data_IF_570133592054
#
_entry.id   IF_570133592054
#
_cell.length_a   1.000
_cell.length_b   1.000
_cell.length_c   1.000
_cell.angle_alpha   90.00
_cell.angle_beta   90.00
_cell.angle_gamma   90.00
#
_symmetry.space_group_name_H-M   'P 1'
#
loop_
_entity.id
_entity.type
_entity.pdbx_description
1 polymer ?
#
# COMPACT_ATOMS: atom_id res chain seq x y z
N UNK A 1 30.43 -12.44 -34.64
CA UNK A 1 30.34 -10.96 -33.57
C UNK A 1 31.26 -10.60 -33.06
N UNK A 2 31.24 -9.61 -32.79
CA UNK A 2 32.62 -9.16 -31.97
C UNK A 2 32.80 -9.22 -30.52
N UNK A 3 33.52 -9.08 -29.80
CA UNK A 3 33.27 -9.23 -28.09
C UNK A 3 32.66 -7.83 -27.36
N UNK A 4 33.86 -7.06 -28.30
CA UNK A 4 33.23 -5.44 -27.92
C UNK A 4 31.64 -5.02 -28.52
N UNK A 5 31.33 -5.28 -29.18
CA UNK A 5 29.72 -5.24 -29.90
C UNK A 5 28.86 -5.79 -29.12
N UNK A 6 29.11 -6.94 -28.23
CA UNK A 6 28.00 -7.46 -27.52
C UNK A 6 28.26 -6.63 -26.54
N UNK A 7 29.39 -6.22 -25.47
CA UNK A 7 29.76 -5.56 -24.24
C UNK A 7 28.68 -4.03 -24.25
N UNK A 8 29.03 -3.35 -25.65
CA UNK A 8 28.18 -2.07 -26.12
C UNK A 8 27.10 -2.67 -26.11
N UNK A 9 26.22 -3.49 -26.42
CA UNK A 9 24.89 -3.70 -26.52
C UNK A 9 23.88 -4.06 -25.28
N UNK A 10 24.95 -4.84 -24.35
CA UNK A 10 24.35 -5.12 -23.07
C UNK A 10 24.48 -3.67 -22.58
N UNK A 11 25.26 -2.91 -22.24
CA UNK A 11 25.60 -2.03 -21.51
C UNK A 11 24.50 -0.62 -21.96
N UNK A 12 24.29 -0.60 -23.64
CA UNK A 12 23.09 -0.11 -24.03
C UNK A 12 21.25 -0.30 -23.00
N UNK A 13 21.51 -1.77 -23.00
CA UNK A 13 20.18 -2.35 -22.54
C UNK A 13 19.85 -1.92 -21.34
N UNK A 14 21.14 -1.99 -20.19
CA UNK A 14 21.28 -2.14 -18.94
C UNK A 14 21.32 -0.35 -18.57
N UNK A 15 21.55 0.90 -19.52
CA UNK A 15 21.67 1.98 -19.24
C UNK A 15 19.90 2.62 -19.56
N UNK A 16 18.85 2.13 -20.21
CA UNK A 16 17.72 1.89 -20.47
C UNK A 16 17.20 2.22 -18.68
N UNK A 17 16.53 3.47 -18.57
CA UNK A 17 15.91 3.86 -17.26
C UNK A 17 14.76 2.94 -17.24
N UNK A 18 14.97 1.71 -15.61
CA UNK A 18 13.63 0.94 -15.17
C UNK A 18 13.05 1.95 -14.82
N UNK A 19 11.44 2.10 -15.22
CA UNK A 19 10.57 2.75 -13.66
C UNK A 19 11.03 2.05 -12.16
N UNK A 20 11.12 3.56 -12.11
CA UNK A 20 12.08 3.68 -9.94
C UNK A 20 10.70 2.36 -9.92
N UNK A 21 10.49 1.66 -9.11
CA UNK A 21 9.53 0.81 -8.20
C UNK A 21 8.98 1.42 -6.93
N UNK A 22 7.94 1.12 -6.93
CA UNK A 22 7.46 1.36 -5.57
C UNK A 22 8.01 0.74 -4.80
N UNK A 23 8.53 1.13 -3.68
CA UNK A 23 9.59 0.57 -2.38
C UNK A 23 8.09 0.64 -1.12
N UNK A 24 8.18 -0.65 -0.47
CA UNK A 24 6.68 -0.34 0.47
C UNK A 24 7.26 0.43 1.21
N UNK A 25 9.18 0.50 2.05
CA UNK A 25 9.91 1.44 2.85
C UNK A 25 9.70 2.44 2.71
N UNK A 26 9.63 3.35 1.55
CA UNK A 26 9.70 4.31 1.14
C UNK A 26 8.37 4.99 1.32
N UNK A 27 7.27 4.31 0.75
CA UNK A 27 6.10 4.50 0.86
C UNK A 27 5.24 4.87 2.57
N UNK A 28 5.69 3.36 3.30
CA UNK A 28 5.40 3.75 5.28
C UNK A 28 6.29 4.80 5.88
N UNK A 29 7.29 4.78 5.14
CA UNK A 29 8.52 5.07 6.29
C UNK A 29 7.87 7.21 5.79
N UNK A 30 7.18 7.05 4.83
CA UNK A 30 6.57 8.81 4.45
C UNK A 30 5.58 9.06 5.16
N UNK A 31 4.46 7.98 5.07
CA UNK A 31 3.56 8.42 5.75
C UNK A 31 3.23 8.41 6.89
N UNK A 32 4.38 7.69 7.98
CA UNK A 32 4.97 7.64 9.31
C UNK A 32 4.84 9.34 9.43
N UNK A 33 5.81 9.48 8.39
CA UNK A 33 6.69 10.92 8.88
C UNK A 33 5.62 11.85 8.36
N UNK A 34 5.14 12.11 7.41
CA UNK A 34 3.71 13.07 7.21
C UNK A 34 2.81 12.94 7.91
N UNK A 35 2.61 11.78 8.70
CA UNK A 35 0.89 11.66 9.33
C UNK A 35 1.22 11.89 11.14
N UNK A 36 2.67 11.88 11.30
CA UNK A 36 3.30 12.00 12.76
C UNK A 36 2.66 10.80 13.54
N UNK A 37 3.10 9.44 12.80
CA UNK A 37 2.02 8.85 13.28
C UNK A 37 3.15 7.82 14.59
N UNK A 38 2.43 7.36 15.17
CA UNK A 38 3.13 6.74 16.87
C UNK A 38 3.34 5.22 17.00
N UNK A 39 3.59 4.86 17.82
CA UNK A 39 3.87 3.70 18.28
C UNK A 39 1.82 2.97 18.51
N UNK A 40 1.62 3.90 19.05
CA UNK A 40 -0.04 3.13 19.22
C UNK A 40 -0.48 3.16 18.25
N UNK A 41 -0.39 3.25 17.60
CA UNK A 41 -0.75 3.47 15.84
C UNK A 41 -0.76 1.67 15.64
N UNK A 42 0.35 0.70 15.81
CA UNK A 42 0.41 -0.73 15.72
C UNK A 42 -1.06 -1.31 16.53
N UNK A 43 -1.48 -0.50 17.58
CA UNK A 43 -2.31 -1.25 18.80
C UNK A 43 -3.72 -1.04 17.95
N UNK A 44 -3.98 0.16 16.76
CA UNK A 44 -4.92 0.31 16.36
C UNK A 44 -5.19 -0.65 15.24
N UNK A 45 -4.04 -0.91 14.95
CA UNK A 45 -4.14 -2.06 13.69
C UNK A 45 -4.35 -3.37 14.12
N UNK A 46 -4.44 -3.94 15.10
CA UNK A 46 -4.24 -5.16 15.82
C UNK A 46 -6.00 -4.76 16.19
N UNK A 47 -6.55 -3.69 16.20
CA UNK A 47 -8.43 -4.25 16.78
C UNK A 47 -8.76 -3.80 15.51
N UNK A 48 -8.39 -3.53 14.58
CA UNK A 48 -9.23 -2.88 13.55
C UNK A 48 -10.15 -3.50 12.64
N UNK A 49 -9.62 -4.97 12.99
CA UNK A 49 -10.93 -6.22 12.44
C UNK A 49 -12.14 -6.12 13.29
N UNK A 50 -11.78 -6.37 14.61
CA UNK A 50 -12.90 -6.03 15.57
C UNK A 50 -14.31 -5.11 15.34
N UNK A 51 -12.97 -3.46 14.83
CA UNK A 51 -14.39 -3.06 14.66
C UNK A 51 -14.85 -3.12 12.91
N UNK A 52 -14.14 -3.13 11.84
CA UNK A 52 -14.72 -3.42 10.86
C UNK A 52 -15.91 -4.81 10.75
N UNK A 53 -15.84 -5.43 11.93
CA UNK A 53 -17.31 -6.61 12.40
C UNK A 53 -18.32 -6.03 12.98
N UNK A 54 -18.04 -4.99 13.90
CA UNK A 54 -19.31 -4.57 14.22
C UNK A 54 -19.78 -3.42 14.25
N UNK A 55 -19.28 -2.37 13.02
CA UNK A 55 -19.94 -1.22 12.34
C UNK A 55 -20.17 -1.87 11.15
N UNK A 56 -21.35 -1.82 10.65
CA UNK A 56 -21.57 -1.94 9.58
C UNK A 56 -21.58 0.00 9.04
N UNK A 57 -20.37 -0.51 8.37
CA UNK A 57 -19.46 0.98 8.59
C UNK A 57 -20.69 1.79 7.14
N UNK A 58 -20.90 2.58 7.14
CA UNK A 58 -21.70 3.74 6.50
C UNK A 58 -20.88 4.35 5.70
N UNK A 59 -20.48 3.43 4.35
CA UNK A 59 -18.89 4.08 3.59
C UNK A 59 -20.22 4.56 2.51
N UNK A 60 -20.72 5.61 2.07
CA UNK A 60 -21.67 6.19 1.54
C UNK A 60 -21.39 7.20 -0.04
N UNK A 61 -19.73 6.70 -0.02
CA UNK A 61 -19.37 7.56 -1.41
C UNK A 61 -18.11 6.97 -1.70
N UNK A 62 -17.97 6.48 -3.08
CA UNK A 62 -16.76 6.28 -4.25
C UNK A 62 -15.60 7.71 -3.50
N UNK A 63 -14.58 7.29 -2.98
CA UNK A 63 -13.11 7.87 -2.88
C UNK A 63 -12.39 8.03 -3.74
N UNK A 64 -11.91 9.01 -4.80
CA UNK A 64 -10.70 8.42 -5.33
C UNK A 64 -9.26 8.59 -4.35
N UNK A 65 -8.33 8.15 -5.04
CA UNK A 65 -6.73 8.43 -4.23
C UNK A 65 -6.84 10.45 -4.60
N UNK A 66 -5.68 10.67 -3.49
CA UNK A 66 -5.43 11.98 -3.14
C UNK A 66 -4.23 12.07 -3.69
N UNK A 67 -3.75 12.32 -5.20
CA UNK A 67 -2.40 12.64 -5.87
C UNK A 67 -1.68 13.04 -4.66
N UNK A 68 -0.35 12.72 -3.65
CA UNK A 68 0.50 12.38 -3.09
C UNK A 68 1.63 13.12 -3.46
N UNK A 69 2.90 13.78 -3.18
CA UNK A 69 4.18 13.89 -3.64
C UNK A 69 4.86 12.82 -3.19
N UNK A 70 5.59 11.94 -3.62
CA UNK A 70 5.86 10.47 -2.78
C UNK A 70 7.50 10.99 -2.72
N UNK A 71 8.20 11.63 -1.45
CA UNK A 71 9.38 11.24 -1.81
C UNK A 71 9.82 10.26 -2.26
N UNK A 72 11.16 10.17 -3.21
CA UNK A 72 11.53 8.89 -3.79
C UNK A 72 12.18 8.30 -2.88
N UNK A 73 12.84 8.94 -1.63
CA UNK A 73 13.70 8.30 -0.63
C UNK A 73 13.11 9.01 1.04
N UNK A 74 12.39 8.57 1.63
CA UNK A 74 11.91 8.81 2.87
C UNK A 74 13.49 8.80 3.68
N UNK A 75 13.80 10.18 3.89
CA UNK A 75 14.54 10.19 5.42
C UNK A 75 13.75 10.20 6.51
N UNK A 76 14.10 9.02 7.13
CA UNK A 76 13.14 8.60 8.19
C UNK A 76 14.32 8.93 9.49
N UNK A 77 13.74 9.26 10.86
CA UNK A 77 14.33 9.25 12.01
C UNK A 77 14.69 7.70 12.77
N UNK A 78 15.20 7.49 13.63
CA UNK A 78 15.05 5.94 14.04
C UNK A 78 13.93 5.59 14.36
N UNK A 79 12.98 6.37 15.56
CA UNK A 79 12.24 5.51 15.99
C UNK A 79 11.00 5.53 14.70
N UNK A 80 11.00 6.46 13.89
CA UNK A 80 10.17 6.23 12.67
C UNK A 80 10.99 4.84 11.61
N UNK A 81 11.76 4.77 11.83
CA UNK A 81 12.45 3.69 10.76
C UNK A 81 12.13 2.66 11.79
N UNK A 82 12.16 2.46 12.88
CA UNK A 82 11.77 1.09 13.98
C UNK A 82 10.00 0.57 13.72
N UNK A 83 9.27 1.72 13.81
CA UNK A 83 7.94 2.36 13.76
C UNK A 83 7.72 1.55 11.98
N UNK A 84 7.94 2.29 11.20
CA UNK A 84 8.16 1.57 9.69
C UNK A 84 8.21 0.03 9.50
N UNK A 85 9.66 -0.32 9.76
CA UNK A 85 9.79 -1.92 9.80
C UNK A 85 8.33 -2.30 10.60
N UNK A 86 7.69 -2.33 11.98
CA UNK A 86 6.99 -2.40 12.61
C UNK A 86 5.33 -3.00 12.16
N UNK A 87 5.12 -1.45 11.03
CA UNK A 87 4.01 -1.67 10.36
C UNK A 87 4.27 -2.70 9.34
N UNK A 88 5.35 -2.46 8.37
CA UNK A 88 5.60 -3.19 7.44
C UNK A 88 5.10 -4.99 7.58
N UNK A 89 6.22 -5.16 9.02
CA UNK A 89 6.20 -6.65 9.37
C UNK A 89 5.11 -7.25 9.99
N UNK A 90 4.13 -6.60 10.29
CA UNK A 90 2.91 -6.62 10.87
C UNK A 90 1.82 -6.78 9.86
N UNK A 91 1.81 -6.13 8.65
CA UNK A 91 0.70 -6.11 7.44
C UNK A 91 0.78 -7.10 6.96
N UNK A 92 2.61 -7.45 6.22
CA UNK A 92 2.84 -7.93 5.66
C UNK A 92 1.97 -8.63 4.38
N UNK A 93 1.78 -7.18 3.50
CA UNK A 93 0.91 -7.67 2.02
C UNK A 93 1.20 -7.07 1.42
N UNK A 94 0.77 -7.19 -0.38
CA UNK A 94 1.32 -6.44 -1.29
C UNK A 94 0.62 -5.45 -1.89
N UNK A 95 -0.27 -5.04 -0.68
CA UNK A 95 -1.08 -3.91 -1.09
C UNK A 95 -0.47 -2.67 -0.72
N UNK A 96 0.21 -3.23 0.66
CA UNK A 96 0.99 -2.38 1.54
C UNK A 96 1.78 -1.05 0.78
N UNK A 97 2.53 -1.39 0.01
CA UNK A 97 3.05 -0.14 -1.37
C UNK A 97 2.23 0.92 -2.03
N UNK A 98 1.05 0.61 -1.97
CA UNK A 98 0.42 1.12 -2.68
C UNK A 98 -0.60 2.18 -1.41
N UNK A 99 -0.76 2.24 -0.05
CA UNK A 99 -1.36 2.88 0.99
C UNK A 99 -0.98 3.90 0.79
N UNK A 100 -2.13 5.52 0.69
CA UNK A 100 -1.98 6.66 0.90
C UNK A 100 -2.06 7.29 1.91
N UNK A 101 -3.07 6.68 2.91
CA UNK A 101 -3.12 7.41 4.45
C UNK A 101 -3.29 6.26 4.87
N UNK A 102 -2.69 6.15 6.52
CA UNK A 102 -2.90 5.70 7.41
C UNK A 102 -3.81 4.67 7.48
N UNK A 103 -5.46 5.49 6.68
CA UNK A 103 -6.69 4.88 7.04
C UNK A 103 -6.44 3.10 6.10
N UNK A 104 -5.97 3.50 4.90
CA UNK A 104 -5.54 2.51 4.08
C UNK A 104 -4.79 1.47 4.39
N UNK A 105 -3.42 2.23 5.16
CA UNK A 105 -2.28 1.05 5.88
C UNK A 105 -3.71 0.10 6.75
N UNK A 106 -4.76 0.16 8.18
CA UNK A 106 -5.76 -0.43 8.42
C UNK A 106 -6.25 -1.17 7.47
N UNK A 107 -6.83 -0.65 6.47
CA UNK A 107 -7.76 -1.66 5.57
C UNK A 107 -6.76 -2.71 4.62
N UNK A 108 -5.60 -2.14 4.36
CA UNK A 108 -4.67 -3.63 3.95
C UNK A 108 -5.16 -4.99 4.26
N UNK A 109 -5.03 -5.13 5.21
CA UNK A 109 -5.38 -6.76 5.95
C UNK A 109 -6.83 -7.01 5.54
N UNK A 110 -7.64 -6.54 6.05
CA UNK A 110 -8.86 -6.80 5.51
C UNK A 110 -9.22 -7.25 4.29
N UNK A 111 -8.88 -5.95 3.54
CA UNK A 111 -9.07 -6.14 1.83
C UNK A 111 -8.16 -7.30 0.95
N UNK A 112 -7.09 -7.68 1.55
CA UNK A 112 -6.34 -8.70 1.37
C UNK A 112 -6.96 -9.88 1.17
N UNK A 113 -7.17 -10.13 2.48
CA UNK A 113 -8.46 -11.47 2.67
C UNK A 113 -9.59 -11.75 2.17
N UNK A 114 -10.19 -10.56 1.54
CA UNK A 114 -11.76 -10.65 0.41
C UNK A 114 -11.17 -10.66 -0.98
N UNK A 115 -9.85 -10.25 -1.25
CA UNK A 115 -9.31 -10.66 -2.77
C UNK A 115 -8.47 -9.83 -2.70
N UNK A 116 -6.96 -11.13 -2.38
CA UNK A 116 -5.61 -10.85 -2.75
C UNK A 116 -5.37 -10.32 -4.02
N UNK A 117 -6.20 -10.66 -5.55
CA UNK A 117 -6.27 -10.45 -6.89
C UNK A 117 -5.92 -9.13 -7.32
N UNK A 118 -6.64 -8.27 -6.59
CA UNK A 118 -7.26 -7.04 -6.99
C UNK A 118 -5.53 -6.34 -7.58
N UNK A 119 -5.47 -5.80 -9.03
CA UNK A 119 -4.62 -5.38 -9.93
C UNK A 119 -3.83 -4.41 -9.19
N UNK A 120 -2.81 -4.30 -9.70
CA UNK A 120 -2.51 -2.84 -9.03
C UNK A 120 -2.67 -1.17 -9.42
N UNK A 121 -3.46 -1.43 -10.88
CA UNK A 121 -4.13 -0.45 -11.19
C UNK A 121 -5.23 -0.17 -10.76
N UNK A 122 -6.02 -0.87 -10.14
CA UNK A 122 -7.38 -0.25 -9.06
C UNK A 122 -6.48 -0.14 -7.81
N UNK A 123 -5.54 -0.45 -7.62
CA UNK A 123 -5.15 -0.05 -5.98
C UNK A 123 -4.32 1.17 -6.12
N UNK A 124 -3.91 1.42 -7.20
CA UNK A 124 -3.46 2.86 -7.60
C UNK A 124 -4.90 4.25 -7.56
N UNK A 125 -5.73 3.58 -8.00
CA UNK A 125 -6.75 4.64 -8.64
C UNK A 125 -7.78 5.03 -7.64
N UNK A 126 -8.13 3.72 -6.60
CA UNK A 126 -9.44 3.72 -5.72
C UNK A 126 -9.00 3.71 -4.47
N UNK A 127 -9.43 4.70 -3.16
CA UNK A 127 -9.36 4.22 -2.03
C UNK A 127 -9.93 2.99 -1.83
N UNK A 128 -9.01 2.43 -0.57
CA UNK A 128 -8.78 1.07 0.09
C UNK A 128 -10.42 0.79 0.25
N UNK A 129 -10.95 1.69 1.02
CA UNK A 129 -12.39 1.61 1.50
C UNK A 129 -13.16 1.31 0.40
N UNK A 130 -13.63 1.72 -0.05
CA UNK A 130 -13.96 1.76 -1.90
C UNK A 130 -13.99 0.19 -2.45
N UNK A 131 -12.45 -0.30 -2.52
CA UNK A 131 -12.86 -1.35 -3.16
C UNK A 131 -13.05 -2.47 -1.90
N UNK A 132 -12.90 -1.96 -0.47
CA UNK A 132 -13.67 -2.81 0.34
C UNK A 132 -14.86 -3.49 -0.04
N UNK A 133 -15.65 -2.31 -0.10
CA UNK A 133 -16.92 -2.35 -0.25
C UNK A 133 -17.40 -2.84 -1.63
N UNK A 134 -16.75 -2.42 -2.58
CA UNK A 134 -17.17 -3.34 -4.32
C UNK A 134 -16.80 -4.61 -4.09
N UNK A 135 -15.59 -5.32 -3.35
CA UNK A 135 -15.57 -6.45 -2.80
C UNK A 135 -16.80 -7.41 -2.02
N UNK A 136 -17.21 -6.30 -0.94
CA UNK A 136 -18.59 -6.80 -0.25
C UNK A 136 -19.53 -7.13 -0.60
N UNK A 137 -20.05 -5.87 -1.38
CA UNK A 137 -21.38 -5.84 -1.97
C UNK A 137 -21.03 -7.58 -3.72
N UNK A 138 -20.05 -7.16 -3.84
CA UNK A 138 -19.87 -8.56 -4.58
C UNK A 138 -19.92 -9.87 -4.27
N UNK A 139 -19.23 -9.87 -3.09
CA UNK A 139 -19.80 -11.39 -2.45
C UNK A 139 -21.16 -12.02 -1.72
N UNK A 140 -21.77 -10.16 -1.14
CA UNK A 140 -23.35 -10.48 -0.70
C UNK A 140 -23.92 -11.03 -2.08
N UNK A 141 -24.40 -10.32 -3.31
CA UNK A 141 -24.57 -10.74 -4.10
C UNK A 141 -24.84 -12.44 -4.93
N UNK A 142 -23.32 -12.98 -4.72
CA UNK A 142 -22.66 -14.48 -4.83
C UNK A 142 -23.03 -15.43 -3.42
N UNK A 143 -24.09 -14.94 -2.84
CA UNK A 143 -24.68 -15.49 -1.42
C UNK A 143 -25.96 -15.84 -1.82
N UNK A 144 -26.77 -14.86 -2.48
CA UNK A 144 -28.22 -14.80 -2.66
C UNK A 144 -28.34 -15.42 -4.13
#
# INVERSE_FOLDING_TARGET
MNLLTHIKRERKQQRKKKPLKRDVFNQIGGLVRWYGLKENFLDVLDKVEDYLSKEDLQFTRVRLKTPMERSLFSLVTESEYSLTLSIISKVDNSYLQFAESPEEILLCRPLFRLNPTIGPEKLMRYHFETLLLHERASTDNMNT
#
